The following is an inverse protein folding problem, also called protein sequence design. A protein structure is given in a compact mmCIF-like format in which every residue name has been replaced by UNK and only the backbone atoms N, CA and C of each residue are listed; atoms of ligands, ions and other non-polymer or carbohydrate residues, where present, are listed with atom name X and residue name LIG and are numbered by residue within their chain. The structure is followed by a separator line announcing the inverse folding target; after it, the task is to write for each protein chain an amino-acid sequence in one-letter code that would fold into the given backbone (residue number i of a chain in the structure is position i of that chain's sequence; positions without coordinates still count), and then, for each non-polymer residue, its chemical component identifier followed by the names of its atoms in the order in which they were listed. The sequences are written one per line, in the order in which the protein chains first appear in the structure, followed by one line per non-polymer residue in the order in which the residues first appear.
data_IF_978756928649
#
_entry.id   IF_978756928649
#
_cell.length_a   1.000
_cell.length_b   1.000
_cell.length_c   1.000
_cell.angle_alpha   90.00
_cell.angle_beta   90.00
_cell.angle_gamma   90.00
#
_symmetry.space_group_name_H-M   'P 1'
#
loop_
_entity.id
_entity.type
_entity.pdbx_description
1 polymer ?
#
# COMPACT_ATOMS: atom_id res chain seq x y z
N UNK A 1 -18.00 51.63 43.22
CA UNK A 1 -17.23 49.94 43.00
C UNK A 1 -16.48 49.46 41.73
N UNK A 2 -15.35 49.03 41.37
CA UNK A 2 -14.81 49.12 40.00
C UNK A 2 -15.31 48.12 39.33
N UNK A 3 -15.85 48.21 38.03
CA UNK A 3 -16.48 47.36 37.10
C UNK A 3 -14.91 46.93 36.48
N UNK A 4 -14.59 45.63 36.72
CA UNK A 4 -13.79 44.73 36.46
C UNK A 4 -13.78 44.28 35.21
N UNK A 5 -13.61 44.87 33.76
CA UNK A 5 -13.37 44.55 32.50
C UNK A 5 -12.30 43.06 32.82
N UNK A 6 -12.49 41.69 32.51
CA UNK A 6 -12.28 40.86 32.33
C UNK A 6 -11.93 40.63 30.73
N UNK A 7 -10.22 40.96 30.62
CA UNK A 7 -9.82 41.21 29.06
C UNK A 7 -9.54 39.90 28.85
N UNK A 8 -10.38 38.83 27.74
CA UNK A 8 -10.59 38.16 26.79
C UNK A 8 -8.90 38.07 26.15
N UNK A 9 -7.70 37.92 26.73
CA UNK A 9 -6.75 37.92 25.34
C UNK A 9 -6.43 36.53 24.74
N UNK A 10 -6.96 36.51 23.82
CA UNK A 10 -6.65 35.49 22.95
C UNK A 10 -5.52 35.45 22.08
N UNK A 11 -4.61 34.62 22.56
CA UNK A 11 -3.56 34.46 22.43
C UNK A 11 -3.64 33.68 20.57
N UNK A 12 -4.03 34.34 19.59
CA UNK A 12 -3.83 33.73 18.43
C UNK A 12 -2.35 33.53 18.23
N UNK A 13 -1.78 31.94 18.33
CA UNK A 13 -1.14 31.05 17.54
C UNK A 13 -0.87 31.61 15.94
N UNK A 14 -0.02 32.14 15.62
CA UNK A 14 0.08 32.14 13.79
C UNK A 14 0.70 31.30 13.73
N UNK A 15 0.39 29.76 13.24
CA UNK A 15 1.13 28.89 12.67
C UNK A 15 1.04 29.52 11.17
N UNK A 16 2.38 29.54 11.35
CA UNK A 16 2.80 29.66 9.56
C UNK A 16 2.79 28.71 8.86
N UNK A 17 1.89 28.38 7.95
CA UNK A 17 1.87 27.19 6.89
C UNK A 17 3.84 27.26 6.19
N UNK A 18 4.81 26.72 6.90
CA UNK A 18 5.63 26.52 5.61
C UNK A 18 4.91 25.62 4.69
N UNK A 19 4.79 25.90 3.38
CA UNK A 19 4.60 25.65 1.95
C UNK A 19 6.13 25.26 1.82
N UNK A 20 6.36 23.45 2.23
CA UNK A 20 7.51 23.18 1.43
C UNK A 20 7.30 23.10 0.16
N UNK A 21 8.22 23.62 -0.81
CA UNK A 21 8.37 23.16 -2.25
C UNK A 21 8.36 21.80 -2.31
N UNK A 22 7.06 21.42 -3.00
CA UNK A 22 6.97 19.76 -3.56
C UNK A 22 7.68 20.04 -4.67
N UNK A 23 8.96 19.11 -5.23
CA UNK A 23 10.00 18.98 -6.07
C UNK A 23 9.61 17.54 -6.56
N UNK A 24 9.11 18.00 -8.07
CA UNK A 24 8.41 16.81 -8.56
C UNK A 24 9.53 16.18 -9.16
N UNK A 25 9.56 15.04 -8.64
CA UNK A 25 10.68 14.18 -9.64
C UNK A 25 10.75 13.31 -10.58
N UNK A 26 11.27 13.79 -11.42
CA UNK A 26 10.73 13.10 -12.71
C UNK A 26 11.78 12.04 -12.87
N UNK A 27 11.18 10.05 -13.08
CA UNK A 27 11.72 9.29 -12.66
C UNK A 27 12.23 8.39 -13.41
N UNK A 28 12.14 9.44 -14.85
CA UNK A 28 12.68 9.07 -15.95
C UNK A 28 14.15 9.62 -16.20
N UNK A 29 14.95 10.39 -15.48
CA UNK A 29 16.07 10.81 -15.04
C UNK A 29 16.62 10.71 -13.85
N UNK A 30 16.05 10.41 -12.43
CA UNK A 30 16.40 10.27 -11.42
C UNK A 30 18.27 9.13 -11.98
N UNK A 31 19.05 9.45 -10.96
CA UNK A 31 20.81 8.76 -10.59
C UNK A 31 20.88 8.52 -9.28
N UNK A 32 20.26 9.31 -8.28
CA UNK A 32 20.81 8.89 -6.88
C UNK A 32 19.76 8.06 -6.38
N UNK A 33 20.32 7.13 -5.86
CA UNK A 33 19.46 5.69 -5.00
C UNK A 33 18.20 6.07 -4.28
N UNK A 34 18.69 7.42 -3.59
CA UNK A 34 17.14 7.45 -3.23
C UNK A 34 16.17 8.31 -3.69
N UNK A 35 16.39 8.88 -5.19
CA UNK A 35 15.43 9.04 -5.44
C UNK A 35 14.81 7.87 -6.47
N UNK A 36 15.95 6.79 -6.71
CA UNK A 36 14.95 5.76 -7.98
C UNK A 36 14.33 5.06 -6.49
N UNK A 37 14.29 4.89 -5.28
CA UNK A 37 13.65 4.71 -4.33
C UNK A 37 12.65 5.11 -4.44
N UNK A 38 12.52 6.52 -3.83
CA UNK A 38 10.95 7.14 -4.32
C UNK A 38 10.37 7.21 -5.25
N UNK A 39 10.57 6.95 -6.90
CA UNK A 39 10.09 6.66 -7.54
C UNK A 39 9.32 4.64 -7.79
N UNK A 40 10.07 4.38 -7.02
CA UNK A 40 9.84 2.50 -6.60
C UNK A 40 8.77 2.57 -5.71
N UNK A 41 8.49 3.22 -4.66
CA UNK A 41 7.63 3.66 -3.55
C UNK A 41 6.41 4.33 -4.33
N UNK A 42 6.87 5.14 -5.40
CA UNK A 42 5.52 5.86 -5.82
C UNK A 42 4.69 4.70 -6.90
N UNK A 43 5.42 4.20 -7.41
CA UNK A 43 4.80 2.86 -8.48
C UNK A 43 4.21 1.98 -7.57
N UNK A 44 4.93 1.39 -6.46
CA UNK A 44 4.49 0.47 -5.66
C UNK A 44 3.06 0.81 -4.89
N UNK A 45 2.76 2.32 -4.37
CA UNK A 45 1.76 2.36 -3.91
C UNK A 45 0.49 2.49 -4.88
N UNK A 46 1.06 2.54 -6.35
CA UNK A 46 -0.35 2.35 -6.67
C UNK A 46 -0.97 0.85 -7.61
N UNK A 47 0.41 0.11 -7.65
CA UNK A 47 0.31 -1.67 -7.21
C UNK A 47 -0.86 -1.78 -6.44
N UNK A 48 -0.33 -1.28 -4.93
CA UNK A 48 -0.76 -1.94 -3.98
C UNK A 48 -2.66 -1.05 -3.85
N UNK A 49 -2.66 -0.14 -4.25
CA UNK A 49 -4.22 0.47 -4.97
C UNK A 49 -4.95 -0.39 -5.72
N UNK A 50 -3.79 -0.96 -7.04
CA UNK A 50 -4.83 -1.91 -7.59
C UNK A 50 -5.14 -3.46 -7.71
N UNK A 51 -4.29 -3.69 -6.52
CA UNK A 51 -4.18 -5.01 -5.81
C UNK A 51 -5.44 -4.95 -4.85
N UNK A 52 -5.57 -3.83 -3.92
CA UNK A 52 -6.82 -3.93 -2.87
C UNK A 52 -8.34 -3.76 -4.12
N UNK A 53 -8.32 -3.02 -5.16
CA UNK A 53 -9.22 -3.08 -6.14
C UNK A 53 -9.62 -4.55 -6.61
N UNK A 54 -8.91 -5.60 -6.49
CA UNK A 54 -8.60 -6.23 -7.43
C UNK A 54 -9.45 -7.81 -6.35
N UNK A 55 -8.72 -6.99 -5.38
CA UNK A 55 -9.29 -8.23 -4.43
C UNK A 55 -10.77 -7.49 -3.89
N UNK A 56 -11.17 -6.40 -3.89
CA UNK A 56 -12.75 -5.83 -3.70
C UNK A 56 -13.40 -6.32 -4.79
N UNK A 57 -12.54 -6.14 -5.95
CA UNK A 57 -13.91 -6.94 -6.83
C UNK A 57 -14.02 -8.40 -6.92
N UNK A 58 -13.29 -9.14 -7.18
CA UNK A 58 -13.66 -10.66 -6.47
C UNK A 58 -14.46 -11.19 -5.27
N UNK A 59 -14.34 -10.09 -3.94
CA UNK A 59 -15.11 -10.23 -3.01
C UNK A 59 -16.33 -10.05 -2.97
N UNK A 60 -16.64 -8.91 -4.23
CA UNK A 60 -17.77 -8.41 -4.35
C UNK A 60 -18.71 -9.50 -5.36
N UNK A 61 -17.90 -9.87 -6.17
CA UNK A 61 -18.49 -11.54 -7.03
C UNK A 61 -18.57 -12.66 -6.33
N UNK A 62 -18.53 -12.68 -4.90
CA UNK A 62 -18.73 -13.68 -3.82
C UNK A 62 -19.43 -13.58 -2.67
N UNK A 63 -20.32 -12.39 -2.92
CA UNK A 63 -21.72 -12.36 -2.50
C UNK A 63 -23.01 -12.73 -2.47
N UNK A 64 -23.14 -13.70 -3.57
CA UNK A 64 -23.99 -14.81 -3.89
C UNK A 64 -24.17 -15.41 -2.67
N UNK A 65 -25.64 -15.52 -3.04
CA UNK A 65 -26.55 -17.21 -2.22
C UNK A 65 -25.80 -18.56 -2.34
N UNK A 66 -25.07 -19.04 -1.68
CA UNK A 66 -24.64 -20.42 -1.71
C UNK A 66 -26.11 -21.49 -2.37
N UNK A 67 -25.51 -22.10 -3.06
CA UNK A 67 -26.35 -23.28 -3.64
C UNK A 67 -25.56 -24.80 -3.70
N UNK A 68 -26.36 -25.75 -3.97
CA UNK A 68 -25.87 -27.38 -3.71
C UNK A 68 -25.01 -27.32 -4.28
N UNK A 69 -24.34 -25.95 -5.39
CA UNK A 69 -23.28 -26.64 -6.39
C UNK A 69 -22.14 -25.36 -6.04
N UNK A 70 -22.50 -24.12 -5.40
CA UNK A 70 -21.48 -23.20 -4.96
C UNK A 70 -21.73 -22.91 -3.88
N UNK A 71 -20.42 -22.64 -3.60
CA UNK A 71 -20.03 -22.16 -1.54
C UNK A 71 -19.17 -21.14 -1.63
N UNK A 72 -20.07 -19.53 -2.31
CA UNK A 72 -19.63 -18.44 -2.05
C UNK A 72 -18.94 -18.27 -0.53
N UNK A 73 -19.55 -18.06 0.51
CA UNK A 73 -19.35 -18.09 1.83
C UNK A 73 -18.00 -18.68 2.11
N UNK A 74 -17.84 -20.43 1.87
CA UNK A 74 -16.21 -21.16 2.19
C UNK A 74 -15.45 -20.57 1.69
N UNK A 75 -15.96 -20.12 -0.02
CA UNK A 75 -14.55 -19.86 -0.76
C UNK A 75 -13.87 -17.88 -0.33
N UNK A 76 -15.31 -16.86 0.26
CA UNK A 76 -14.39 -15.90 0.74
C UNK A 76 -13.54 -16.51 1.74
N UNK A 77 -14.01 -16.91 2.82
CA UNK A 77 -13.64 -17.50 4.00
C UNK A 77 -11.97 -18.06 3.74
N UNK A 78 -12.04 -19.18 2.74
CA UNK A 78 -10.84 -19.51 2.36
C UNK A 78 -10.03 -18.64 1.74
N UNK A 79 -10.27 -17.81 0.68
CA UNK A 79 -9.61 -16.47 -0.03
C UNK A 79 -9.26 -15.19 0.96
N UNK A 80 -9.64 -15.11 2.01
CA UNK A 80 -9.27 -13.97 3.09
C UNK A 80 -8.50 -14.72 3.64
N UNK A 81 -8.09 -16.03 4.20
CA UNK A 81 -6.76 -16.29 4.67
C UNK A 81 -5.75 -16.96 3.84
N UNK A 82 -5.76 -17.30 2.34
CA UNK A 82 -5.05 -17.30 1.51
C UNK A 82 -4.50 -15.81 1.55
N UNK A 83 -5.17 -14.82 1.67
CA UNK A 83 -4.60 -13.33 1.54
C UNK A 83 -4.03 -13.01 2.54
N UNK A 84 -4.17 -13.41 3.53
CA UNK A 84 -3.49 -12.96 4.81
C UNK A 84 -2.37 -13.94 5.17
N UNK A 85 -2.23 -15.10 4.33
CA UNK A 85 -1.24 -15.98 4.60
C UNK A 85 -0.06 -15.52 3.31
N UNK A 86 -0.42 -15.02 2.09
CA UNK A 86 0.38 -14.28 0.89
C UNK A 86 0.65 -12.92 1.58
N UNK A 87 0.54 -11.97 2.48
CA UNK A 87 1.11 -10.77 2.88
C UNK A 87 2.20 -11.46 3.66
N UNK A 88 1.90 -12.19 4.70
CA UNK A 88 2.74 -12.78 5.33
C UNK A 88 4.31 -13.52 4.87
N UNK A 89 4.11 -14.10 3.37
CA UNK A 89 4.89 -14.63 2.61
C UNK A 89 5.81 -14.23 2.09
N UNK A 90 5.20 -12.58 1.30
CA UNK A 90 5.93 -11.69 0.82
C UNK A 90 6.03 -10.79 1.27
N UNK A 91 6.61 -10.49 2.80
CA UNK A 91 7.39 -9.88 3.70
C UNK A 91 8.21 -10.66 3.55
N UNK A 92 8.56 -11.92 4.28
CA UNK A 92 9.47 -12.60 4.34
C UNK A 92 10.53 -12.98 2.99
N UNK A 93 9.44 -13.04 2.29
CA UNK A 93 10.57 -12.79 0.98
C UNK A 93 11.25 -11.93 0.71
N UNK A 94 10.45 -10.52 0.52
CA UNK A 94 11.44 -9.47 0.65
C UNK A 94 12.19 -9.01 1.29
N UNK A 95 11.89 -9.48 2.84
CA UNK A 95 13.25 -9.34 3.56
C UNK A 95 14.40 -10.30 3.41
N UNK A 96 14.06 -11.75 2.62
CA UNK A 96 15.28 -12.45 2.49
C UNK A 96 16.07 -11.81 1.50
N UNK A 97 15.13 -11.09 0.52
CA UNK A 97 15.82 -10.55 -0.65
C UNK A 97 16.66 -9.48 -0.23
N UNK A 98 16.56 -8.63 0.03
CA UNK A 98 16.87 -7.29 1.18
C UNK A 98 18.20 -8.06 1.91
N UNK A 99 18.10 -9.16 2.38
CA UNK A 99 19.25 -9.46 3.34
C UNK A 99 20.11 -9.99 2.29
N UNK A 100 20.05 -10.92 1.67
CA UNK A 100 20.86 -11.12 0.55
C UNK A 100 21.71 -9.92 -0.32
N UNK A 101 21.09 -8.44 -0.49
CA UNK A 101 22.29 -7.59 -0.59
C UNK A 101 22.31 -6.45 0.72
N UNK A 102 22.29 -6.97 1.48
CA UNK A 102 22.80 -6.37 3.39
C UNK A 102 23.79 -5.12 3.19
N UNK A 103 24.55 -5.91 1.95
CA UNK A 103 26.08 -4.96 2.23
C UNK A 103 26.02 -3.56 1.31
N UNK A 104 25.40 -3.95 -0.12
CA UNK A 104 24.88 -3.17 -1.25
C UNK A 104 23.64 -1.61 -0.49
N UNK A 105 24.26 -0.21 -1.42
CA UNK A 105 22.82 0.73 -0.88
C UNK A 105 21.87 0.38 -1.51
N UNK A 106 21.81 -0.55 -2.98
CA UNK A 106 20.74 -1.14 -3.84
C UNK A 106 19.14 -2.13 -2.77
N UNK A 107 19.83 -2.49 -1.78
CA UNK A 107 18.99 -3.30 -0.49
C UNK A 107 17.32 -3.21 -0.60
N UNK A 108 17.51 -1.45 -0.60
CA UNK A 108 16.44 -0.90 -0.31
C UNK A 108 15.13 -0.75 -1.41
N UNK A 109 16.23 -0.58 -2.79
CA UNK A 109 15.33 -1.08 -4.38
C UNK A 109 15.30 -1.83 -4.59
N UNK A 110 15.55 -2.88 -4.39
CA UNK A 110 15.60 -4.46 -4.23
C UNK A 110 14.27 -4.98 -3.35
N UNK A 111 14.37 -4.69 -2.05
CA UNK A 111 13.08 -4.52 -1.23
C UNK A 111 11.37 -4.15 -2.01
N UNK A 112 11.63 -2.89 -2.30
CA UNK A 112 10.30 -2.21 -2.81
C UNK A 112 10.02 -2.58 -4.23
N UNK A 113 10.77 -3.27 -4.85
CA UNK A 113 10.69 -3.87 -6.29
C UNK A 113 10.20 -5.15 -5.99
N UNK A 114 10.39 -5.84 -5.17
CA UNK A 114 10.16 -7.63 -4.54
C UNK A 114 8.86 -7.52 -4.35
N UNK A 115 7.86 -6.45 -3.15
CA UNK A 115 6.97 -6.08 -3.11
C UNK A 115 5.93 -5.75 -4.24
N UNK A 116 6.63 -5.00 -5.30
CA UNK A 116 6.00 -4.48 -6.05
C UNK A 116 5.49 -5.53 -6.92
N UNK A 117 6.65 -6.95 -7.79
CA UNK A 117 6.66 -7.90 -8.34
C UNK A 117 5.48 -8.80 -8.17
N UNK A 118 5.57 -8.83 -6.73
CA UNK A 118 4.45 -9.97 -5.54
C UNK A 118 3.13 -9.38 -5.78
N UNK A 119 3.75 -7.98 -5.40
CA UNK A 119 1.81 -7.59 -5.64
C UNK A 119 1.12 -7.61 -7.17
N UNK A 120 1.76 -7.40 -8.25
CA UNK A 120 1.35 -7.43 -9.60
C UNK A 120 1.33 -8.71 -9.94
N UNK A 121 1.82 -10.42 -9.16
CA UNK A 121 1.76 -11.14 -10.00
C UNK A 121 0.20 -11.89 -9.32
N UNK A 122 0.37 -11.16 -7.59
CA UNK A 122 -0.96 -11.57 -7.14
C UNK A 122 -2.48 -11.11 -7.75
N UNK A 123 -2.29 -9.53 -7.80
CA UNK A 123 -3.48 -9.22 -8.84
C UNK A 123 -3.54 -10.13 -10.19
N UNK A 124 -2.99 -10.65 -10.99
CA UNK A 124 -3.01 -11.70 -11.83
C UNK A 124 -4.19 -12.92 -11.20
N UNK A 125 -3.47 -13.20 -10.40
CA UNK A 125 -4.01 -14.70 -9.52
C UNK A 125 -5.97 -14.31 -9.27
N UNK A 126 -5.85 -12.92 -8.33
CA UNK A 126 -6.88 -12.68 -8.06
C UNK A 126 -7.98 -12.65 -9.25
N UNK A 127 -7.57 -11.41 -10.26
CA UNK A 127 -8.50 -11.87 -11.48
C UNK A 127 -8.33 -13.33 -11.98
N UNK A 128 -8.10 -13.68 -12.15
CA UNK A 128 -8.16 -15.44 -12.44
C UNK A 128 -9.12 -16.42 -11.65
N UNK A 129 -9.58 -15.63 -10.86
CA UNK A 129 -10.19 -16.30 -9.37
C UNK A 129 -11.76 -16.34 -9.31
N UNK A 130 -12.45 -15.53 -10.49
CA UNK A 130 -13.78 -14.78 -10.74
C UNK A 130 -14.50 -16.25 -10.67
N UNK A 131 -15.55 -16.57 -10.35
CA UNK A 131 -16.61 -17.63 -10.50
C UNK A 131 -17.55 -17.15 -11.66
N UNK A 132 -17.69 -18.53 -12.46
CA UNK A 132 -18.33 -19.05 -13.91
C UNK A 132 -19.78 -18.23 -13.61
#
# INVERSE_FOLDING_TARGET
MALRALLLTAFFCFISANAGEVFEIDCAKVISTPDVEQCIAAELDRVEASLNQAYQRLLKQLTQIDTPQDNYTEYRRKLLIAQRAWIKFREADCDAQYEMHRSGTIRNSIYLSCKKQRAEQRINELNSYAPY
#
